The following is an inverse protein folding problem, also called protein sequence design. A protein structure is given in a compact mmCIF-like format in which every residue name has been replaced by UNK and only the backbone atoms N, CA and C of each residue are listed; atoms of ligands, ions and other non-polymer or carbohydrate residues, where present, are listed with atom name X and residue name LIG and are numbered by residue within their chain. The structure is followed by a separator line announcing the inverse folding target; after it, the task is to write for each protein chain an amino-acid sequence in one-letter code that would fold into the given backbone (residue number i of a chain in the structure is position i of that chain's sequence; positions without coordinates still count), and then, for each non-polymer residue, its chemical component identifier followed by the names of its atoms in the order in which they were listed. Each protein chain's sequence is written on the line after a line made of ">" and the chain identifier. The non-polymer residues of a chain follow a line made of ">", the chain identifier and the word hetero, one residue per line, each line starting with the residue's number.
data_IF_005876730038
#
_entry.id   IF_005876730038
#
_cell.length_a   1.000
_cell.length_b   1.000
_cell.length_c   1.000
_cell.angle_alpha   90.00
_cell.angle_beta   90.00
_cell.angle_gamma   90.00
#
_symmetry.space_group_name_H-M   'P 1'
#
loop_
_entity.id
_entity.type
_entity.pdbx_description
1 polymer ?
#
# COMPACT_ATOMS: atom_id res chain seq x y z
N UNK A 1 -14.33 -16.05 19.84
CA UNK A 1 -14.51 -16.11 18.68
C UNK A 1 -13.57 -16.49 17.36
N UNK A 2 -14.33 -17.08 16.42
CA UNK A 2 -13.24 -17.76 15.41
C UNK A 2 -12.94 -16.67 14.58
N UNK A 3 -11.30 -16.32 14.15
CA UNK A 3 -10.75 -15.41 13.58
C UNK A 3 -10.94 -15.93 11.96
N UNK A 4 -11.32 -15.02 10.90
CA UNK A 4 -11.09 -15.31 9.25
C UNK A 4 -9.38 -15.80 9.46
N UNK A 5 -9.96 -17.11 8.72
CA UNK A 5 -8.55 -17.31 8.38
C UNK A 5 -8.47 -17.85 6.85
N UNK A 6 -7.86 -16.84 5.67
CA UNK A 6 -7.65 -17.24 4.62
C UNK A 6 -6.88 -18.69 4.25
N UNK A 7 -7.40 -19.70 3.30
CA UNK A 7 -7.07 -21.08 3.34
C UNK A 7 -7.12 -20.79 1.33
N UNK A 8 -6.02 -20.69 0.75
CA UNK A 8 -6.03 -20.89 -0.70
C UNK A 8 -6.03 -22.23 -1.22
N UNK A 9 -7.21 -22.39 -1.87
CA UNK A 9 -7.50 -24.12 -2.94
C UNK A 9 -6.37 -23.77 -3.78
N UNK A 10 -5.19 -25.09 -3.45
CA UNK A 10 -4.38 -25.29 -4.93
C UNK A 10 -5.22 -26.41 -5.87
N UNK A 11 -3.93 -26.68 -6.59
CA UNK A 11 -4.66 -27.81 -7.53
C UNK A 11 -4.03 -29.36 -6.88
N UNK A 12 -3.32 -29.19 -5.52
CA UNK A 12 -2.71 -30.36 -5.37
C UNK A 12 -3.47 -30.80 -4.01
N UNK A 13 -4.26 -29.84 -3.93
CA UNK A 13 -5.79 -30.04 -2.82
C UNK A 13 -6.95 -31.07 -3.29
N UNK A 14 -6.92 -30.92 -4.35
CA UNK A 14 -8.12 -31.36 -5.20
C UNK A 14 -7.73 -33.53 -5.91
N UNK A 15 -7.31 -33.79 -4.55
CA UNK A 15 -6.85 -35.45 -5.04
C UNK A 15 -7.67 -35.76 -6.06
N UNK A 16 -9.18 -35.76 -5.80
CA UNK A 16 -10.04 -35.98 -7.11
C UNK A 16 -9.76 -36.10 -8.53
N UNK A 17 -9.42 -34.94 -8.96
CA UNK A 17 -9.20 -34.40 -10.26
C UNK A 17 -7.32 -34.97 -10.23
N UNK A 18 -6.50 -35.23 -9.39
CA UNK A 18 -4.78 -36.00 -9.29
C UNK A 18 -5.31 -37.43 -10.00
N UNK A 19 -6.46 -37.76 -9.25
CA UNK A 19 -6.21 -39.09 -9.74
C UNK A 19 -7.10 -39.30 -10.64
N UNK A 20 -7.95 -38.71 -11.20
CA UNK A 20 -8.74 -39.14 -12.55
C UNK A 20 -7.88 -38.67 -13.82
N UNK A 21 -6.89 -37.54 -14.16
CA UNK A 21 -6.67 -37.44 -14.52
C UNK A 21 -5.01 -37.09 -14.37
N UNK A 22 -3.96 -38.08 -14.49
CA UNK A 22 -2.76 -37.64 -14.26
C UNK A 22 -1.68 -37.43 -14.73
N UNK A 23 -1.75 -37.18 -15.87
CA UNK A 23 -1.23 -36.15 -16.98
C UNK A 23 -1.98 -34.80 -17.10
N UNK A 24 -2.70 -34.00 -16.68
CA UNK A 24 -3.70 -32.82 -16.54
C UNK A 24 -2.63 -31.52 -16.83
N UNK A 25 -1.77 -31.63 -15.60
CA UNK A 25 -0.61 -30.46 -15.84
C UNK A 25 0.20 -30.69 -17.36
N UNK A 26 0.58 -32.08 -17.85
CA UNK A 26 1.28 -32.23 -19.20
C UNK A 26 0.85 -31.41 -19.80
N UNK A 27 -0.30 -31.86 -20.16
CA UNK A 27 -1.34 -31.24 -21.21
C UNK A 27 -1.73 -29.70 -20.89
N UNK A 28 -1.77 -29.39 -19.44
CA UNK A 28 -1.62 -27.72 -19.58
C UNK A 28 -0.67 -27.11 -20.24
N UNK A 29 0.82 -27.93 -19.90
CA UNK A 29 2.32 -27.02 -20.56
C UNK A 29 1.90 -26.89 -22.04
N UNK A 30 1.29 -27.99 -22.71
CA UNK A 30 1.04 -28.08 -23.96
C UNK A 30 0.10 -26.93 -24.53
N UNK A 31 -0.22 -25.98 -24.26
CA UNK A 31 -0.93 -25.38 -24.64
C UNK A 31 -0.59 -24.13 -24.58
N UNK A 32 0.83 -23.74 -24.48
CA UNK A 32 1.93 -22.47 -24.84
C UNK A 32 1.46 -21.39 -24.35
N UNK A 33 0.70 -20.98 -23.04
CA UNK A 33 0.46 -20.09 -22.52
C UNK A 33 0.85 -20.33 -21.32
N UNK A 34 2.36 -20.40 -20.53
CA UNK A 34 2.63 -20.26 -18.90
C UNK A 34 1.48 -20.05 -17.88
N UNK A 35 1.68 -18.73 -18.22
CA UNK A 35 0.49 -18.02 -17.15
C UNK A 35 -0.35 -18.36 -16.69
N UNK A 36 -1.35 -19.13 -17.83
CA UNK A 36 -2.37 -19.32 -17.66
C UNK A 36 -2.71 -20.70 -16.93
N UNK A 37 -1.26 -22.09 -17.46
CA UNK A 37 -1.01 -23.10 -16.57
C UNK A 37 -0.85 -22.73 -15.05
N UNK A 38 0.35 -21.16 -14.62
CA UNK A 38 0.92 -20.97 -13.73
C UNK A 38 -1.27 -21.02 -12.81
N UNK A 39 -1.18 -19.90 -13.13
CA UNK A 39 -2.95 -19.81 -12.76
C UNK A 39 -3.59 -20.90 -12.08
N UNK A 40 -3.78 -21.88 -12.70
CA UNK A 40 -4.80 -22.73 -13.21
C UNK A 40 -3.91 -23.81 -12.42
N UNK A 41 -2.41 -24.16 -11.88
CA UNK A 41 -1.98 -24.65 -10.90
C UNK A 41 -1.45 -24.19 -9.20
N UNK A 42 -1.69 -22.98 -9.30
CA UNK A 42 -1.60 -22.21 -7.95
C UNK A 42 -2.99 -21.34 -7.21
N UNK A 43 -3.68 -21.59 -8.24
CA UNK A 43 -4.82 -20.59 -8.19
C UNK A 43 -4.93 -19.35 -7.83
N UNK A 44 -3.77 -18.63 -8.54
CA UNK A 44 -3.50 -16.86 -8.49
C UNK A 44 -4.02 -16.83 -10.16
N UNK A 45 -5.12 -16.39 -10.06
CA UNK A 45 -6.28 -15.62 -11.27
C UNK A 45 -5.70 -14.23 -12.00
N UNK A 46 -4.74 -13.42 -10.86
CA UNK A 46 -4.99 -12.14 -10.87
C UNK A 46 -3.88 -11.57 -12.10
N UNK A 47 -3.91 -12.07 -12.82
CA UNK A 47 -2.30 -11.35 -14.32
C UNK A 47 -3.22 -11.40 -15.31
N UNK A 48 -3.64 -10.46 -15.09
CA UNK A 48 -4.39 -9.27 -16.72
C UNK A 48 -3.23 -8.40 -16.80
N UNK A 49 -2.87 -7.97 -18.17
CA UNK A 49 -2.27 -7.00 -18.56
C UNK A 49 -2.70 -5.32 -17.99
N UNK A 50 -4.30 -5.28 -17.28
CA UNK A 50 -4.58 -4.24 -16.81
C UNK A 50 -4.59 -3.74 -15.46
N UNK A 51 -3.33 -5.10 -14.40
CA UNK A 51 -2.88 -4.69 -13.12
C UNK A 51 -1.88 -3.50 -13.00
N UNK A 52 -2.37 -2.12 -12.05
CA UNK A 52 -1.35 -1.35 -12.10
C UNK A 52 -0.25 -1.50 -11.05
N UNK A 53 0.01 -2.42 -10.40
CA UNK A 53 1.16 -3.02 -9.61
C UNK A 53 1.26 -4.20 -9.54
N UNK A 54 1.26 -4.81 -10.96
CA UNK A 54 1.41 -6.41 -11.27
C UNK A 54 2.65 -7.42 -10.74
N UNK A 55 3.80 -6.93 -10.07
CA UNK A 55 4.62 -6.81 -9.38
C UNK A 55 4.50 -7.57 -7.90
N UNK A 56 3.25 -7.12 -7.50
CA UNK A 56 2.95 -7.40 -5.90
C UNK A 56 3.02 -8.63 -5.44
N UNK A 57 3.71 -8.86 -4.42
CA UNK A 57 4.41 -10.39 -3.74
C UNK A 57 3.86 -10.07 -2.39
N UNK A 58 3.27 -10.65 -1.82
CA UNK A 58 2.83 -11.00 -0.35
C UNK A 58 3.97 -11.61 0.59
N UNK A 59 4.29 -12.29 0.35
CA UNK A 59 5.59 -13.41 0.74
C UNK A 59 6.88 -12.10 0.41
N UNK A 60 6.95 -10.61 -0.05
CA UNK A 60 7.84 -9.66 0.13
C UNK A 60 7.60 -8.18 0.46
N UNK A 61 6.01 -7.89 0.17
CA UNK A 61 5.71 -6.92 0.46
C UNK A 61 4.75 -6.61 1.89
N UNK A 62 4.63 -7.57 2.40
CA UNK A 62 3.48 -7.32 3.64
C UNK A 62 4.90 -8.18 4.48
N UNK A 63 4.99 -7.69 5.93
CA UNK A 63 5.93 -7.91 7.18
C UNK A 63 4.94 -8.06 8.25
N UNK A 64 5.68 -9.08 9.34
CA UNK A 64 4.73 -8.77 10.91
C UNK A 64 4.70 -7.45 10.78
N UNK A 65 3.36 -7.31 12.06
CA UNK A 65 2.89 -6.46 12.87
C UNK A 65 4.46 -6.54 13.37
N UNK A 66 5.28 -5.14 13.80
CA UNK A 66 5.94 -4.91 14.45
C UNK A 66 6.24 -3.59 15.18
N UNK A 67 6.81 -3.16 16.07
CA UNK A 67 7.78 -2.08 16.94
C UNK A 67 8.36 -1.96 15.71
N UNK A 68 8.21 -0.34 14.97
CA UNK A 68 9.35 0.42 14.63
C UNK A 68 10.18 0.94 15.47
N UNK A 69 11.39 1.17 15.31
CA UNK A 69 12.79 1.94 15.70
C UNK A 69 12.16 3.10 16.84
N UNK A 70 12.19 3.48 18.24
CA UNK A 70 11.65 4.22 18.38
C UNK A 70 12.59 5.80 18.03
N UNK A 71 13.47 5.92 17.32
CA UNK A 71 14.18 6.97 16.06
C UNK A 71 13.90 7.31 15.14
N UNK A 72 12.81 6.33 14.13
CA UNK A 72 12.15 6.55 13.43
C UNK A 72 10.97 7.18 13.41
N UNK A 73 10.18 8.92 13.13
CA UNK A 73 9.22 9.15 12.89
C UNK A 73 8.14 8.74 11.92
N UNK A 74 7.02 8.66 12.66
CA UNK A 74 5.87 8.33 11.90
C UNK A 74 4.83 9.26 11.66
N UNK A 75 4.29 9.45 10.58
CA UNK A 75 3.78 10.54 9.50
C UNK A 75 2.28 9.65 9.29
N UNK A 76 1.40 10.64 9.29
CA UNK A 76 0.42 9.96 8.45
C UNK A 76 0.00 11.08 7.73
N UNK A 77 -1.28 10.19 6.57
CA UNK A 77 -1.49 10.78 5.35
C UNK A 77 -3.15 10.63 5.35
N UNK A 78 -3.68 11.25 4.68
CA UNK A 78 -5.32 11.08 4.54
C UNK A 78 -5.88 11.42 3.32
N UNK A 79 -6.62 10.74 2.35
CA UNK A 79 -7.61 11.27 1.24
C UNK A 79 -8.89 11.28 2.12
N UNK A 80 -9.50 12.08 1.51
CA UNK A 80 -11.10 12.67 2.06
C UNK A 80 -11.83 12.37 1.38
N UNK A 81 -13.14 11.35 2.20
CA UNK A 81 -14.40 10.84 1.30
C UNK A 81 -15.58 11.09 2.53
N UNK A 82 -16.71 11.55 1.92
CA UNK A 82 -17.97 11.69 2.48
C UNK A 82 -18.84 10.50 1.95
N UNK A 83 -19.71 10.57 0.64
CA UNK A 83 -19.72 10.04 0.02
C UNK A 83 -18.98 8.69 -0.50
N UNK A 84 -17.98 8.69 -1.12
CA UNK A 84 -17.41 7.98 -1.52
C UNK A 84 -16.32 7.23 -0.14
N UNK A 85 -15.43 6.00 -0.05
CA UNK A 85 -14.57 6.00 1.04
C UNK A 85 -13.59 7.02 1.77
N UNK A 86 -12.82 7.08 2.63
CA UNK A 86 -11.99 7.49 3.41
C UNK A 86 -10.41 6.60 3.29
N UNK A 87 -9.35 7.22 3.50
CA UNK A 87 -8.22 6.48 3.86
C UNK A 87 -7.37 7.07 4.40
N UNK A 88 -7.06 6.82 5.97
CA UNK A 88 -5.98 7.59 6.72
C UNK A 88 -4.62 6.12 6.36
N UNK A 89 -3.63 6.80 5.96
CA UNK A 89 -2.22 5.65 5.86
C UNK A 89 -1.66 6.45 7.51
N UNK A 90 -0.90 5.44 8.25
CA UNK A 90 -0.34 5.69 8.76
C UNK A 90 1.37 4.57 8.88
N UNK A 91 2.50 5.92 8.51
CA UNK A 91 3.71 5.04 7.50
C UNK A 91 4.78 5.52 8.67
N UNK A 92 6.15 4.81 8.22
CA UNK A 92 7.31 5.65 8.51
C UNK A 92 8.40 5.38 7.12
N UNK A 93 9.01 6.64 7.03
CA UNK A 93 10.28 6.75 5.84
C UNK A 93 11.53 6.37 6.66
N UNK A 94 11.93 5.05 6.33
CA UNK A 94 13.24 4.37 6.82
C UNK A 94 14.56 5.42 6.21
N UNK A 95 14.91 5.63 7.45
CA UNK A 95 16.60 5.96 7.52
C UNK A 95 18.27 5.06 7.05
N UNK A 96 17.76 3.85 7.14
CA UNK A 96 18.73 2.65 6.67
C UNK A 96 19.31 2.28 7.91
N UNK A 97 18.54 1.89 8.85
CA UNK A 97 18.98 1.37 10.42
C UNK A 97 18.57 -0.16 10.02
N UNK A 98 19.13 -1.50 10.35
CA UNK A 98 18.16 -1.94 10.63
C UNK A 98 17.61 -2.17 12.19
N UNK A 99 16.49 -2.94 12.00
CA UNK A 99 15.58 -3.27 13.06
C UNK A 99 15.02 -4.84 12.96
N UNK A 100 14.74 -5.31 14.43
CA UNK A 100 14.19 -6.64 14.54
C UNK A 100 12.70 -6.65 14.32
N UNK A 101 12.19 -7.25 13.46
CA UNK A 101 10.56 -7.62 13.15
C UNK A 101 9.94 -8.79 14.56
N UNK A 102 8.94 -8.35 14.35
CA UNK A 102 8.32 -9.36 15.84
C UNK A 102 8.29 -11.21 15.57
N UNK A 103 8.77 -11.58 14.57
CA UNK A 103 9.25 -13.00 14.52
C UNK A 103 10.67 -12.61 14.28
N UNK A 104 11.33 -11.68 15.00
CA UNK A 104 13.03 -12.29 14.75
C UNK A 104 13.56 -11.92 13.50
N UNK A 105 13.30 -11.58 12.34
CA UNK A 105 14.11 -11.29 11.16
C UNK A 105 14.33 -9.89 11.21
N UNK A 106 15.71 -10.01 11.33
CA UNK A 106 16.12 -9.00 10.94
C UNK A 106 16.27 -8.27 9.81
N UNK A 107 15.65 -6.96 9.64
CA UNK A 107 15.04 -5.96 8.42
C UNK A 107 15.93 -4.58 8.35
N UNK A 108 16.62 -4.51 7.09
CA UNK A 108 17.47 -3.24 6.88
C UNK A 108 16.72 -2.20 5.68
N UNK A 109 15.86 -1.77 5.74
CA UNK A 109 15.27 -1.28 4.73
C UNK A 109 16.06 -0.10 4.46
N UNK A 110 16.18 -0.35 2.70
CA UNK A 110 16.90 1.40 2.27
C UNK A 110 16.41 2.82 2.59
N UNK A 111 17.39 3.67 2.93
CA UNK A 111 17.45 4.71 3.29
C UNK A 111 16.11 5.57 2.24
N UNK A 112 14.93 5.91 3.19
CA UNK A 112 14.11 6.38 2.25
C UNK A 112 12.91 5.60 1.54
N UNK A 113 12.90 3.82 2.51
CA UNK A 113 11.86 3.05 2.15
C UNK A 113 10.60 3.47 2.93
N UNK A 114 9.24 3.30 2.56
CA UNK A 114 8.10 3.53 3.40
C UNK A 114 7.78 2.55 4.15
N UNK A 115 7.35 2.40 5.15
CA UNK A 115 6.91 1.38 5.54
C UNK A 115 5.21 1.85 6.30
N UNK A 116 4.20 1.07 5.72
CA UNK A 116 2.51 1.38 6.07
C UNK A 116 2.41 0.61 7.24
N UNK A 117 2.23 1.16 8.60
CA UNK A 117 2.60 0.71 9.94
C UNK A 117 0.97 0.68 10.78
N UNK A 118 0.18 1.17 10.09
CA UNK A 118 -1.59 1.53 10.23
C UNK A 118 -2.24 2.01 9.27
N UNK A 119 -3.52 1.85 9.60
CA UNK A 119 -4.54 2.36 8.82
C UNK A 119 -5.34 2.50 9.15
N UNK A 120 -6.75 3.75 8.54
CA UNK A 120 -7.72 3.59 9.07
C UNK A 120 -9.06 3.45 7.59
N UNK A 121 -9.67 2.64 7.47
CA UNK A 121 -10.12 2.52 5.87
C UNK A 121 -11.87 2.98 6.39
N UNK A 122 -13.10 3.61 5.48
CA UNK A 122 -14.10 4.48 5.65
C UNK A 122 -14.90 3.92 4.69
N UNK A 123 -15.14 2.83 4.22
CA UNK A 123 -16.25 2.57 3.41
C UNK A 123 -17.25 1.72 4.19
N UNK A 124 -18.45 1.39 3.73
CA UNK A 124 -19.60 0.29 3.63
C UNK A 124 -18.97 -1.10 3.12
N UNK A 125 -19.91 -1.93 3.65
CA UNK A 125 -19.44 -3.77 2.73
C UNK A 125 -20.25 -3.27 1.33
N UNK A 126 -20.43 -2.73 0.19
CA UNK A 126 -20.49 -2.47 -0.92
C UNK A 126 -19.65 -1.34 -1.09
N UNK A 127 -18.29 -1.01 -0.67
CA UNK A 127 -17.31 0.00 -0.90
C UNK A 127 -18.05 1.64 -1.09
N UNK A 128 -19.12 1.63 -0.52
CA UNK A 128 -19.45 3.06 -0.36
C UNK A 128 -18.84 4.08 0.98
N UNK A 129 -18.77 5.29 0.62
CA UNK A 129 -18.56 6.16 2.13
C UNK A 129 -19.77 6.10 2.97
N UNK A 130 -19.17 6.13 4.10
CA UNK A 130 -19.95 6.08 5.30
C UNK A 130 -20.47 6.92 5.79
N UNK A 131 -20.56 8.38 5.09
CA UNK A 131 -20.50 9.86 5.80
C UNK A 131 -20.33 10.14 6.66
N UNK A 132 -19.51 9.58 7.61
CA UNK A 132 -19.06 9.62 8.69
C UNK A 132 -18.33 11.43 9.11
N UNK A 133 -18.90 11.62 10.13
CA UNK A 133 -18.78 13.53 10.64
C UNK A 133 -17.39 13.20 10.56
N UNK A 134 -16.41 14.09 10.09
CA UNK A 134 -15.26 14.94 10.49
C UNK A 134 -14.58 14.95 11.56
N UNK A 135 -15.33 15.24 12.50
CA UNK A 135 -14.56 15.38 14.06
C UNK A 135 -14.81 14.12 14.91
N UNK A 136 -15.22 12.79 14.36
CA UNK A 136 -15.74 11.17 14.43
C UNK A 136 -14.25 10.98 13.92
N UNK A 137 -14.42 11.54 12.59
CA UNK A 137 -13.49 10.66 11.87
C UNK A 137 -11.38 10.75 12.31
N UNK A 138 -12.06 12.33 12.67
CA UNK A 138 -10.33 13.13 13.52
C UNK A 138 -10.40 12.12 15.18
N UNK A 139 -11.39 11.92 15.36
CA UNK A 139 -10.99 10.78 16.98
C UNK A 139 -10.08 9.72 16.25
N UNK A 140 -11.01 8.89 16.07
CA UNK A 140 -10.04 7.90 15.29
C UNK A 140 -8.92 7.90 14.98
N UNK A 141 -8.71 8.94 13.73
CA UNK A 141 -7.01 9.33 14.10
C UNK A 141 -6.14 9.94 14.95
N UNK A 142 -6.94 10.37 16.17
CA UNK A 142 -6.32 10.19 17.33
C UNK A 142 -6.31 9.50 17.93
N UNK A 143 -7.14 8.45 18.42
CA UNK A 143 -7.03 6.90 19.17
C UNK A 143 -5.96 5.94 18.71
N UNK A 144 -6.24 6.46 16.97
CA UNK A 144 -5.05 5.29 16.45
C UNK A 144 -3.84 5.78 16.79
N UNK A 145 -3.68 7.35 16.58
CA UNK A 145 -2.47 7.46 16.81
C UNK A 145 -1.31 7.43 18.30
N UNK A 146 -2.61 7.63 19.29
CA UNK A 146 -1.97 7.23 20.72
C UNK A 146 -2.04 5.95 20.85
N UNK A 147 -1.83 4.81 19.84
CA UNK A 147 -1.41 3.04 19.61
C UNK A 147 -0.20 3.07 19.84
N UNK A 148 0.64 4.45 18.89
CA UNK A 148 2.36 4.55 18.60
C UNK A 148 2.97 5.24 19.82
N UNK A 149 3.90 3.99 20.45
CA UNK A 149 4.64 4.44 21.53
C UNK A 149 5.87 6.59 20.96
N UNK A 150 5.05 7.11 20.10
CA UNK A 150 5.52 8.23 19.66
C UNK A 150 4.40 9.42 19.31
N UNK A 151 4.77 11.08 19.48
CA UNK A 151 3.63 11.52 18.55
C UNK A 151 3.79 11.02 17.00
N UNK A 152 2.73 11.25 16.41
CA UNK A 152 2.56 10.88 14.73
C UNK A 152 2.72 12.64 14.33
N UNK A 153 3.31 12.46 13.32
CA UNK A 153 3.66 14.13 12.70
C UNK A 153 2.80 14.15 11.60
N UNK A 154 2.45 15.22 11.21
CA UNK A 154 1.75 15.63 10.50
C UNK A 154 2.24 15.20 8.57
N UNK A 155 1.15 14.54 7.92
CA UNK A 155 1.80 14.23 6.37
C UNK A 155 0.73 14.95 5.32
N UNK A 156 0.75 14.51 3.86
CA UNK A 156 0.19 14.94 2.91
C UNK A 156 -1.61 14.11 2.92
N UNK A 157 -2.31 15.28 2.81
CA UNK A 157 -3.89 15.36 2.25
C UNK A 157 -3.98 15.15 0.98
N UNK A 158 -5.54 14.97 0.85
CA UNK A 158 -6.36 15.67 -0.21
C UNK A 158 -6.33 17.03 0.00
N UNK A 159 -6.16 17.54 -1.06
CA UNK A 159 -6.54 19.29 -1.04
C UNK A 159 -7.54 19.71 -0.85
N UNK A 160 -8.58 19.05 -1.21
CA UNK A 160 -10.44 19.62 -0.66
C UNK A 160 -10.44 19.59 1.01
N UNK A 161 -9.86 18.97 1.71
CA UNK A 161 -9.60 19.26 3.06
C UNK A 161 -9.43 20.82 3.79
N UNK A 162 -8.72 21.84 2.82
CA UNK A 162 -8.18 22.66 3.13
C UNK A 162 -9.17 23.95 2.44
N UNK A 163 -10.38 23.69 1.82
CA UNK A 163 -11.03 24.39 1.15
C UNK A 163 -12.02 25.28 2.21
N UNK A 164 -12.00 26.26 2.04
CA UNK A 164 -13.04 27.19 2.73
C UNK A 164 -13.82 28.27 2.31
N UNK A 165 -14.17 27.88 0.98
CA UNK A 165 -15.44 28.44 0.14
C UNK A 165 -17.00 28.65 0.94
N UNK A 166 -17.39 27.49 1.79
CA UNK A 166 -18.33 26.96 2.47
C UNK A 166 -18.07 27.02 3.78
N UNK A 167 -16.97 27.83 4.32
CA UNK A 167 -17.03 28.05 5.86
C UNK A 167 -15.91 27.76 6.44
N UNK A 168 -15.85 26.93 7.65
CA UNK A 168 -14.43 26.32 8.50
C UNK A 168 -14.13 25.15 7.34
N UNK A 169 -13.07 24.94 6.81
CA UNK A 169 -12.72 23.71 5.99
C UNK A 169 -12.69 22.26 6.92
N UNK A 170 -12.55 21.62 6.11
CA UNK A 170 -12.39 20.04 6.56
C UNK A 170 -11.33 20.11 7.65
N UNK A 171 -9.94 20.32 7.51
CA UNK A 171 -8.92 20.60 8.51
C UNK A 171 -8.90 21.23 9.72
N UNK A 172 -9.65 22.48 9.40
CA UNK A 172 -10.63 23.28 10.42
C UNK A 172 -11.31 22.61 11.49
N UNK A 173 -12.47 22.28 10.57
CA UNK A 173 -13.33 21.45 11.79
C UNK A 173 -12.85 20.21 12.44
N UNK A 174 -11.58 19.30 12.15
CA UNK A 174 -10.39 17.96 12.29
C UNK A 174 -10.06 18.79 13.61
N UNK A 175 -9.26 19.66 13.80
CA UNK A 175 -8.71 20.95 14.41
C UNK A 175 -7.49 20.08 14.28
N UNK A 176 -6.95 19.37 13.31
CA UNK A 176 -5.66 18.32 12.73
C UNK A 176 -4.70 19.16 11.93
N UNK A 177 -3.71 19.03 12.10
CA UNK A 177 -2.79 19.63 11.15
C UNK A 177 -2.52 18.59 10.24
N UNK A 178 -2.37 19.21 8.63
CA UNK A 178 -2.28 18.30 7.85
C UNK A 178 -1.47 19.24 6.74
N UNK A 179 -0.57 18.76 5.63
CA UNK A 179 0.44 19.05 4.43
C UNK A 179 -0.59 18.75 3.29
N UNK A 180 -0.48 19.82 2.59
CA UNK A 180 -0.86 19.43 0.58
C UNK A 180 -0.25 18.44 0.26
N UNK A 181 -1.51 17.33 -0.67
CA UNK A 181 -0.61 16.29 -1.44
C UNK A 181 -0.31 17.07 -2.52
N UNK A 182 0.84 16.63 -3.38
CA UNK A 182 1.46 16.83 -4.89
C UNK A 182 0.29 16.70 -6.06
N UNK A 183 -1.01 17.65 -6.55
CA UNK A 183 -2.02 17.10 -7.11
C UNK A 183 -1.44 17.93 -9.01
N UNK A 184 -0.17 18.25 -9.07
CA UNK A 184 0.34 18.97 -10.12
C UNK A 184 -0.17 18.32 -11.11
N UNK A 185 -0.32 18.82 -12.49
CA UNK A 185 -0.23 17.69 -14.01
C UNK A 185 0.80 16.60 -13.92
N UNK A 186 0.38 15.58 -14.23
CA UNK A 186 1.52 14.05 -14.25
C UNK A 186 1.86 13.53 -12.88
N UNK A 187 1.25 13.82 -11.88
CA UNK A 187 1.45 13.55 -10.63
C UNK A 187 0.92 11.88 -10.16
N UNK A 188 -0.10 11.73 -11.00
CA UNK A 188 -0.70 10.74 -11.18
C UNK A 188 0.34 9.35 -11.42
N UNK A 189 0.37 9.38 -13.17
CA UNK A 189 1.42 8.59 -13.69
C UNK A 189 2.43 8.35 -13.11
N UNK A 190 3.21 9.84 -12.49
CA UNK A 190 4.77 9.73 -11.57
C UNK A 190 4.51 8.93 -10.38
N UNK A 191 3.54 9.12 -9.55
CA UNK A 191 2.94 8.35 -8.28
C UNK A 191 2.98 6.73 -8.58
N UNK A 192 2.48 6.63 -9.40
CA UNK A 192 2.39 5.09 -9.85
C UNK A 192 3.61 4.58 -10.51
N UNK A 193 4.80 5.35 -11.13
CA UNK A 193 5.78 5.11 -11.40
C UNK A 193 6.54 4.93 -10.05
N UNK A 194 7.07 5.70 -9.35
CA UNK A 194 7.26 5.01 -8.10
C UNK A 194 6.83 4.42 -7.12
N UNK A 195 6.08 4.25 -7.09
CA UNK A 195 4.97 2.97 -6.34
C UNK A 195 5.79 1.61 -7.35
N UNK A 196 5.46 1.17 -8.63
CA UNK A 196 6.27 0.00 -9.26
C UNK A 196 7.79 0.25 -8.94
N UNK A 197 8.62 1.28 -9.11
CA UNK A 197 10.00 1.47 -8.94
C UNK A 197 9.91 0.64 -7.20
N UNK A 198 9.68 1.30 -6.25
CA UNK A 198 9.71 0.73 -4.91
C UNK A 198 9.20 -0.98 -4.29
N UNK A 199 8.26 -1.59 -5.85
CA UNK A 199 7.53 -2.57 -5.55
C UNK A 199 8.96 -3.51 -6.17
N UNK A 200 9.50 -3.23 -7.57
CA UNK A 200 10.51 -3.52 -8.41
C UNK A 200 11.13 -3.91 -7.56
N UNK A 201 12.12 -3.04 -6.79
CA UNK A 201 13.19 -2.63 -5.85
C UNK A 201 12.84 -4.10 -4.90
N UNK A 202 11.96 -3.99 -4.16
CA UNK A 202 11.66 -5.15 -3.36
C UNK A 202 11.82 -6.37 -3.36
N UNK A 203 11.42 -6.47 -4.76
CA UNK A 203 11.44 -7.91 -5.40
C UNK A 203 12.86 -8.06 -5.99
N UNK A 204 13.90 -6.93 -6.07
CA UNK A 204 15.17 -7.72 -6.33
C UNK A 204 15.45 -9.11 -6.15
N UNK A 205 16.00 -9.70 -6.51
CA UNK A 205 16.57 -11.27 -5.68
C UNK A 205 17.22 -10.80 -4.88
N UNK A 206 16.99 -10.88 -3.74
CA UNK A 206 17.91 -10.89 -2.01
C UNK A 206 18.56 -12.45 -1.85
N UNK A 207 19.39 -11.71 -2.83
CA UNK A 207 20.51 -12.36 -3.52
C UNK A 207 21.72 -11.95 -2.13
N UNK A 208 21.64 -12.96 -1.05
CA UNK A 208 21.95 -12.96 0.14
C UNK A 208 22.93 -14.15 0.29
N UNK A 209 24.15 -14.68 -0.68
CA UNK A 209 24.51 -14.44 -1.93
C UNK A 209 25.16 -12.71 -2.06
N UNK A 210 25.40 -12.48 -3.00
CA UNK A 210 24.94 -10.62 -3.21
C UNK A 210 24.13 -9.90 -4.16
N UNK A 211 23.09 -9.08 -3.28
CA UNK A 211 22.49 -8.19 -4.09
C UNK A 211 20.92 -7.51 -2.82
N UNK A 212 20.82 -6.95 -1.68
CA UNK A 212 19.90 -6.46 -0.91
C UNK A 212 19.78 -5.26 -1.50
N UNK A 213 18.45 -4.85 -1.49
CA UNK A 213 17.62 -3.60 -2.11
C UNK A 213 18.88 -2.33 -1.54
N UNK A 214 18.74 -1.45 -2.96
CA UNK A 214 19.48 -0.40 -3.16
C UNK A 214 18.81 0.90 -2.86
N UNK A 215 17.94 0.91 -3.17
CA UNK A 215 17.23 2.04 -3.67
C UNK A 215 15.36 2.01 -2.52
N UNK A 216 14.82 2.94 -2.11
CA UNK A 216 13.72 2.94 -0.95
C UNK A 216 12.85 1.63 -2.27
N UNK A 217 12.24 1.09 -0.85
CA UNK A 217 10.91 -0.33 -0.98
C UNK A 217 10.10 0.52 -0.21
N UNK A 218 8.73 -0.34 -0.80
CA UNK A 218 7.29 -0.36 -0.18
C UNK A 218 6.88 -1.33 0.68
N UNK A 219 6.78 -1.44 2.15
CA UNK A 219 6.22 -2.60 2.70
C UNK A 219 5.22 -2.17 3.63
N UNK A 220 3.99 -2.97 3.81
CA UNK A 220 3.06 -3.48 4.42
C UNK A 220 2.73 -3.97 5.93
N UNK A 221 2.25 -3.75 6.81
CA UNK A 221 2.26 -4.54 8.11
C UNK A 221 1.40 -4.77 8.06
N UNK A 222 1.19 -6.49 8.38
CA UNK A 222 0.41 -7.80 8.13
C UNK A 222 -1.36 -7.25 8.82
N UNK A 223 -1.58 -6.57 9.78
CA UNK A 223 -2.82 -5.89 10.12
C UNK A 223 -3.44 -4.58 9.18
N UNK A 224 -2.44 -3.86 8.18
CA UNK A 224 -3.07 -3.15 7.39
C UNK A 224 -3.84 -3.93 6.55
N UNK A 225 -4.60 -4.55 6.51
CA UNK A 225 -5.56 -5.32 5.70
C UNK A 225 -6.32 -4.94 4.65
N UNK A 226 -6.96 -3.68 4.54
CA UNK A 226 -7.24 -3.40 3.38
C UNK A 226 -6.06 -2.60 2.48
N UNK A 227 -5.09 -2.29 2.75
CA UNK A 227 -3.83 -2.01 2.20
C UNK A 227 -3.40 -3.03 1.06
N UNK A 228 -3.76 -4.20 1.99
CA UNK A 228 -3.18 -5.05 1.72
C UNK A 228 -4.25 -6.04 0.36
N UNK A 229 -5.51 -5.41 0.50
CA UNK A 229 -6.62 -6.27 -0.51
C UNK A 229 -6.58 -5.25 -1.14
N UNK A 230 -6.23 -4.27 -1.16
CA UNK A 230 -6.60 -2.89 -2.43
C UNK A 230 -5.66 -2.55 -3.86
N UNK A 231 -4.66 -2.62 -2.85
CA UNK A 231 -3.10 -2.39 -3.72
C UNK A 231 -2.78 -3.19 -4.71
N UNK A 232 -2.96 -4.63 -4.60
CA UNK A 232 -2.64 -5.43 -5.57
C UNK A 232 -3.74 -5.88 -6.33
N UNK A 233 -5.18 -5.36 -6.41
CA UNK A 233 -6.37 -5.78 -6.94
C UNK A 233 -6.29 -4.23 -7.88
N UNK A 234 -5.56 -3.09 -8.14
CA UNK A 234 -6.05 -1.76 -8.57
C UNK A 234 -5.50 -2.22 -9.75
N UNK A 235 -6.24 -2.03 -10.96
CA UNK A 235 -6.29 -1.28 -12.51
C UNK A 235 -5.81 -0.22 -13.06
N UNK A 236 -5.38 -0.30 -14.11
CA UNK A 236 -5.29 0.76 -15.22
C UNK A 236 -6.57 0.90 -16.02
N UNK A 237 -6.16 2.47 -15.94
CA UNK A 237 -7.39 2.36 -17.23
C UNK A 237 -7.82 2.01 -18.64
N UNK A 238 -8.45 1.83 -19.04
CA UNK A 238 -8.66 1.66 -20.78
C UNK A 238 -7.66 2.28 -21.26
N UNK A 239 -6.53 2.13 -21.99
CA UNK A 239 -5.60 2.83 -22.70
C UNK A 239 -4.88 4.09 -21.79
N UNK A 240 -4.68 3.98 -20.74
CA UNK A 240 -4.25 5.17 -19.74
C UNK A 240 -3.16 4.18 -19.00
N UNK A 241 -1.81 5.13 -18.84
CA UNK A 241 -0.41 4.94 -18.26
C UNK A 241 -0.70 5.35 -16.83
N UNK A 242 -2.13 5.67 -16.36
CA UNK A 242 -2.71 6.15 -14.85
C UNK A 242 -3.66 4.73 -14.54
N UNK A 243 -4.08 4.55 -13.22
CA UNK A 243 -4.90 4.08 -12.42
C UNK A 243 -6.47 4.36 -13.02
N UNK A 244 -7.46 3.45 -13.06
CA UNK A 244 -8.60 3.80 -13.72
C UNK A 244 -8.96 4.38 -12.56
N UNK A 245 -10.10 5.51 -13.00
CA UNK A 245 -10.94 6.22 -12.15
C UNK A 245 -12.50 6.04 -11.84
N UNK A 246 -12.50 4.81 -12.11
CA UNK A 246 -13.81 4.44 -11.80
C UNK A 246 -13.90 3.25 -10.88
N UNK A 247 -12.30 3.07 -10.50
CA UNK A 247 -11.68 2.05 -8.95
C UNK A 247 -11.80 2.52 -8.35
N UNK A 248 -11.81 1.75 -6.83
CA UNK A 248 -11.68 2.03 -5.92
C UNK A 248 -10.03 2.60 -5.48
N UNK A 249 -9.98 3.73 -6.30
CA UNK A 249 -8.55 4.43 -5.45
C UNK A 249 -7.89 5.21 -4.25
N UNK A 250 -9.18 5.62 -3.14
CA UNK A 250 -8.97 6.11 -1.88
C UNK A 250 -7.26 5.50 -1.28
N UNK A 251 -7.15 4.43 -1.24
CA UNK A 251 -5.59 4.23 -0.51
C UNK A 251 -5.09 4.14 -1.17
N UNK A 252 -4.76 3.61 -2.81
CA UNK A 252 -3.77 4.03 -3.44
C UNK A 252 -3.55 5.53 -3.08
N UNK A 253 -4.48 6.62 -3.59
CA UNK A 253 -4.43 7.95 -3.27
C UNK A 253 -3.71 8.47 -2.23
N UNK A 254 -3.52 7.74 -1.25
CA UNK A 254 -2.97 7.75 0.11
C UNK A 254 -1.37 7.51 0.05
N UNK A 255 -1.01 6.15 -0.38
CA UNK A 255 0.23 5.81 -0.47
C UNK A 255 0.72 6.59 -1.68
N UNK A 256 -0.24 6.65 -2.84
CA UNK A 256 0.73 8.24 -3.53
C UNK A 256 0.93 9.78 -3.27
N UNK A 257 -0.13 10.02 -2.68
CA UNK A 257 0.24 11.33 -1.75
C UNK A 257 2.06 10.86 -0.79
N UNK A 258 2.01 10.02 -0.14
CA UNK A 258 3.39 9.30 0.35
C UNK A 258 4.56 9.63 -0.46
N UNK A 259 4.68 8.28 -1.33
CA UNK A 259 5.79 8.33 -2.24
C UNK A 259 5.83 9.79 -2.96
N UNK A 260 5.13 10.61 -3.43
CA UNK A 260 5.28 12.00 -4.07
C UNK A 260 5.53 12.83 -2.97
N UNK A 261 5.03 12.85 -1.83
CA UNK A 261 6.15 13.81 -0.34
C UNK A 261 7.51 13.17 0.13
N UNK A 262 7.47 11.86 0.44
CA UNK A 262 8.68 11.17 0.21
C UNK A 262 9.81 11.74 -0.53
N UNK A 263 9.69 11.24 -2.17
CA UNK A 263 10.87 12.01 -3.05
C UNK A 263 11.24 13.14 -3.01
N UNK A 264 10.00 14.54 -2.90
CA UNK A 264 10.35 15.66 -2.88
C UNK A 264 11.55 15.96 -1.84
N UNK A 265 11.30 15.29 -1.11
CA UNK A 265 12.27 16.06 0.31
C UNK A 265 14.00 15.61 0.27
N UNK A 266 13.96 14.57 -0.64
CA UNK A 266 14.92 14.14 -1.46
C UNK A 266 15.82 15.03 -1.93
N UNK A 267 15.01 15.33 -2.27
CA UNK A 267 15.65 15.98 -3.71
C UNK A 267 15.92 17.79 -2.82
N UNK A 268 15.14 18.36 -2.11
CA UNK A 268 15.46 19.62 -1.73
C UNK A 268 16.29 19.60 -0.41
N UNK A 269 16.73 18.37 -0.22
CA UNK A 269 17.94 18.15 0.74
C UNK A 269 18.90 17.64 -0.14
N UNK A 270 19.03 17.52 -1.64
CA UNK A 270 20.07 17.82 -2.18
C UNK A 270 20.56 19.31 -3.06
N UNK A 271 19.54 19.62 -2.90
CA UNK A 271 19.44 21.33 -3.22
C UNK A 271 20.31 22.32 -2.01
N UNK A 272 19.97 22.23 -1.03
CA UNK A 272 20.59 22.57 0.06
C UNK A 272 21.86 22.53 0.66
N UNK A 273 22.33 21.53 0.16
CA UNK A 273 23.65 20.98 0.16
C UNK A 273 24.99 21.47 -0.88
N UNK A 274 24.81 22.42 -1.68
CA UNK A 274 25.86 23.00 -2.74
C UNK A 274 26.07 24.24 -2.20
#
# INVERSE_FOLDING_TARGET
>A
GMLRQFIPALLKDNTTLMVNDPDYASRLRGLGNDQLVDAMLSGNWDLSDSTAIPNWKNEVHVIPKSDIPITWNIYRAYDYGFSAPYAVLFYTKCNGEEFTDSEGHKRCPPKGSIIICGEIYGADEYGSGIKENVTRTARKITEKSATFARPVNPGPADNAIFDREQGPSISDRMKMNWLRSNKNPGSRIRGLGIVNDMVNEANRPTREMPGRPEQPCLYVMSHCIHTIDQLPNLQLGEDSEDVDTESEDHIYDVVRYIVLHAEHNVTVSKVQGL
#
